data_IF_454599468904
#
_entry.id   IF_454599468904
#
_cell.length_a   1.000
_cell.length_b   1.000
_cell.length_c   1.000
_cell.angle_alpha   90.00
_cell.angle_beta   90.00
_cell.angle_gamma   90.00
#
_symmetry.space_group_name_H-M   'P 1'
#
loop_
_entity.id
_entity.type
_entity.pdbx_description
1 polymer ?
#
# COMPACT_ATOMS: atom_id res chain seq x y z
N UNK A 1 8.67 -8.96 5.93
CA UNK A 1 9.90 -9.95 5.58
C UNK A 1 9.74 -11.06 6.62
N UNK A 2 9.11 -12.70 6.38
CA UNK A 2 9.72 -13.46 7.53
C UNK A 2 10.57 -14.73 7.33
N UNK A 3 10.45 -15.35 7.98
CA UNK A 3 11.75 -16.94 7.52
C UNK A 3 10.70 -17.89 7.46
N UNK A 4 11.11 -18.99 6.74
CA UNK A 4 10.60 -20.18 6.53
C UNK A 4 9.52 -20.49 7.86
N UNK A 5 10.66 -20.86 9.03
CA UNK A 5 9.77 -21.16 10.29
C UNK A 5 8.86 -19.75 10.86
N UNK A 6 8.83 -18.81 10.29
CA UNK A 6 7.80 -17.78 11.30
C UNK A 6 8.45 -16.59 11.46
N UNK A 7 9.53 -16.74 11.81
CA UNK A 7 10.68 -15.42 12.41
C UNK A 7 10.68 -14.38 11.93
N UNK A 8 10.08 -13.33 12.31
CA UNK A 8 10.26 -11.96 11.68
C UNK A 8 11.56 -11.52 11.05
N UNK A 9 12.21 -11.12 10.18
CA UNK A 9 13.28 -10.85 9.35
C UNK A 9 13.32 -9.20 9.62
N UNK A 10 11.73 -8.71 9.10
CA UNK A 10 11.73 -7.21 9.33
C UNK A 10 9.60 -7.31 9.34
N UNK A 11 9.30 -6.38 10.07
CA UNK A 11 7.88 -6.59 10.95
C UNK A 11 7.27 -5.60 10.31
N UNK A 12 7.94 -4.43 9.45
CA UNK A 12 6.74 -3.79 8.48
C UNK A 12 6.28 -4.34 7.11
N UNK A 13 5.14 -3.58 7.39
CA UNK A 13 4.18 -4.25 5.99
C UNK A 13 5.36 -3.71 4.45
N UNK A 14 4.69 -4.36 3.93
CA UNK A 14 4.84 -4.13 1.80
C UNK A 14 3.33 -3.67 1.69
N UNK A 15 3.12 -2.88 1.58
CA UNK A 15 1.60 -2.11 1.53
C UNK A 15 0.51 -2.24 0.61
N UNK A 16 1.07 -3.47 -0.19
CA UNK A 16 0.92 -3.76 -2.16
C UNK A 16 0.34 -5.35 -1.55
N UNK A 17 0.94 -5.89 -0.54
CA UNK A 17 0.55 -7.78 0.12
C UNK A 17 -1.15 -7.27 0.58
N UNK A 18 -0.84 -6.20 1.76
CA UNK A 18 -2.38 -5.63 2.49
C UNK A 18 -3.62 -5.49 1.69
N UNK A 19 -2.99 -4.82 0.14
CA UNK A 19 -3.97 -4.53 -0.60
C UNK A 19 -4.65 -5.61 -1.08
N UNK A 20 -3.40 -6.80 -1.66
CA UNK A 20 -3.70 -8.03 -2.42
C UNK A 20 -4.78 -8.68 -1.29
N UNK A 21 -4.40 -9.01 -0.09
CA UNK A 21 -5.20 -9.41 1.09
C UNK A 21 -6.43 -8.80 1.56
N UNK A 22 -6.91 -7.73 1.49
CA UNK A 22 -8.42 -7.41 1.81
C UNK A 22 -9.04 -7.26 0.86
N UNK A 23 -8.55 -7.74 -0.92
CA UNK A 23 -9.21 -8.06 -1.74
C UNK A 23 -9.83 -9.15 -2.09
N UNK A 24 -8.64 -9.95 -1.52
CA UNK A 24 -8.67 -11.50 -1.93
C UNK A 24 -9.77 -11.98 -0.78
N UNK A 25 -9.97 -11.31 0.84
CA UNK A 25 -10.51 -11.51 1.75
C UNK A 25 -12.15 -11.40 0.85
N UNK A 26 -12.13 -10.21 0.27
CA UNK A 26 -13.61 -9.67 -0.63
C UNK A 26 -13.85 -10.46 -0.84
N UNK A 27 -13.21 -11.21 -2.01
CA UNK A 27 -13.67 -12.12 -2.98
C UNK A 27 -14.04 -13.36 -2.37
N UNK A 28 -13.30 -14.07 -1.64
CA UNK A 28 -13.90 -15.29 -0.49
C UNK A 28 -14.94 -14.88 -0.16
N UNK A 29 -15.20 -13.83 0.41
CA UNK A 29 -16.53 -13.53 1.37
C UNK A 29 -17.57 -13.61 0.10
N UNK A 30 -17.74 -13.39 -0.91
CA UNK A 30 -18.52 -13.28 -1.92
C UNK A 30 -18.82 -14.78 -3.05
N UNK A 31 -17.32 -15.35 -2.72
CA UNK A 31 -17.31 -16.54 -3.17
C UNK A 31 -17.91 -17.50 -2.34
N UNK A 32 -17.64 -17.71 -1.35
CA UNK A 32 -17.79 -19.15 -0.35
C UNK A 32 -18.28 -18.68 0.82
N UNK A 33 -19.24 -17.55 0.89
CA UNK A 33 -19.42 -17.05 2.41
C UNK A 33 -18.60 -16.67 3.20
N UNK A 34 -18.77 -16.40 4.30
CA UNK A 34 -18.17 -15.82 5.56
C UNK A 34 -18.45 -17.20 6.94
N UNK A 35 -17.24 -17.78 7.11
CA UNK A 35 -17.20 -18.58 8.28
C UNK A 35 -16.86 -17.92 9.45
N UNK A 36 -16.26 -18.25 10.87
CA UNK A 36 -15.61 -17.91 12.26
C UNK A 36 -14.65 -17.59 12.35
N UNK A 37 -14.14 -16.93 13.36
CA UNK A 37 -12.78 -16.30 13.54
C UNK A 37 -11.94 -15.65 12.47
N UNK A 38 -10.75 -15.97 11.93
CA UNK A 38 -10.38 -15.98 11.31
C UNK A 38 -10.88 -16.35 9.39
N UNK A 39 -11.88 -17.25 9.39
CA UNK A 39 -12.48 -17.17 8.17
C UNK A 39 -13.91 -16.28 7.80
N UNK A 40 -13.98 -15.40 8.97
CA UNK A 40 -14.98 -14.37 8.77
C UNK A 40 -14.42 -13.54 7.65
N UNK A 41 -14.42 -13.52 6.28
CA UNK A 41 -13.29 -13.28 5.25
C UNK A 41 -13.74 -11.58 5.28
N UNK A 42 -15.06 -11.12 5.82
CA UNK A 42 -15.21 -9.89 5.39
C UNK A 42 -15.29 -8.87 6.49
N UNK A 43 -15.12 -9.73 7.63
CA UNK A 43 -14.60 -8.85 8.62
C UNK A 43 -13.49 -8.74 8.64
N UNK A 44 -12.11 -9.80 8.33
CA UNK A 44 -10.61 -9.59 8.48
C UNK A 44 -10.71 -8.49 7.14
N UNK A 45 -11.14 -8.64 6.07
CA UNK A 45 -11.45 -7.43 4.92
C UNK A 45 -11.53 -5.96 5.36
N UNK A 46 -12.88 -6.10 6.09
CA UNK A 46 -12.62 -4.78 6.54
C UNK A 46 -11.96 -4.29 7.65
N UNK A 47 -11.56 -5.32 8.59
CA UNK A 47 -10.44 -5.06 9.61
C UNK A 47 -8.95 -4.25 8.84
N UNK A 48 -8.69 -4.96 7.61
CA UNK A 48 -7.60 -4.71 7.00
C UNK A 48 -7.95 -3.12 6.04
N UNK A 49 -8.84 -3.27 5.93
CA UNK A 49 -9.41 -1.63 5.03
C UNK A 49 -9.38 -0.26 5.74
N UNK A 50 -9.86 -0.61 7.15
CA UNK A 50 -9.44 0.22 8.33
C UNK A 50 -8.00 0.28 8.82
N UNK A 51 -7.10 -0.34 9.54
CA UNK A 51 -5.89 -0.87 9.76
C UNK A 51 -4.97 0.05 8.28
N UNK A 52 -4.89 -0.24 7.26
CA UNK A 52 -4.84 0.34 5.94
C UNK A 52 -4.92 2.29 6.22
N UNK A 53 -6.08 2.70 6.34
CA UNK A 53 -6.25 3.98 6.11
C UNK A 53 -6.86 4.89 7.37
N UNK A 54 -7.36 4.43 8.34
CA UNK A 54 -7.92 5.01 10.14
C UNK A 54 -6.42 4.66 10.66
N UNK A 55 -5.68 3.55 10.51
CA UNK A 55 -4.76 3.47 11.76
C UNK A 55 -3.92 5.12 12.31
N UNK A 56 -4.06 5.09 13.07
CA UNK A 56 -3.44 6.56 14.07
C UNK A 56 -1.78 5.95 14.12
N UNK A 57 -0.98 6.70 14.27
CA UNK A 57 0.53 6.84 14.24
C UNK A 57 1.00 6.12 15.53
N UNK A 58 1.58 5.18 15.20
CA UNK A 58 2.02 4.31 16.57
C UNK A 58 3.49 3.99 16.76
N UNK A 59 4.08 4.77 17.51
CA UNK A 59 5.45 4.65 18.22
C UNK A 59 5.74 3.31 18.94
N UNK A 60 6.83 2.56 18.44
CA UNK A 60 6.85 1.63 18.97
C UNK A 60 8.37 0.73 18.55
N UNK A 61 8.68 -0.29 19.35
CA UNK A 61 10.13 -1.08 18.90
C UNK A 61 9.30 -1.99 17.93
N UNK A 62 10.29 -2.05 16.74
CA UNK A 62 10.34 -3.56 15.68
C UNK A 62 11.63 -3.49 15.38
N UNK A 63 11.80 -4.85 14.36
CA UNK A 63 12.32 -5.73 14.16
C UNK A 63 13.11 -6.24 15.37
N UNK A 64 12.26 -7.05 16.66
CA UNK A 64 12.72 -7.66 17.45
C UNK A 64 13.76 -6.89 18.46
N UNK A 65 12.52 -5.55 18.58
CA UNK A 65 12.88 -4.57 19.43
C UNK A 65 14.81 -3.62 19.42
N UNK A 66 15.03 -4.14 18.22
CA UNK A 66 16.52 -3.22 17.40
C UNK A 66 16.37 -1.95 17.21
N UNK A 67 14.92 -1.78 16.93
CA UNK A 67 14.63 -0.20 16.52
C UNK A 67 13.52 0.05 17.14
N UNK A 68 13.46 1.68 17.23
CA UNK A 68 12.30 2.46 17.52
C UNK A 68 11.82 3.16 16.63
N UNK A 69 10.60 3.14 15.93
CA UNK A 69 10.16 4.31 15.02
C UNK A 69 8.61 4.25 15.32
N UNK A 70 7.84 5.33 14.47
CA UNK A 70 7.03 5.48 14.35
C UNK A 70 6.13 5.24 12.94
N UNK A 71 5.19 3.96 13.19
CA UNK A 71 4.68 3.58 11.84
C UNK A 71 2.78 4.48 11.49
N UNK A 72 2.95 4.70 10.80
CA UNK A 72 1.02 5.57 10.06
C UNK A 72 0.65 4.36 9.57
N UNK A 73 -0.58 5.25 8.78
CA UNK A 73 -1.50 4.19 7.97
C UNK A 73 -0.72 4.22 6.71
N UNK A 74 -0.95 3.14 6.11
CA UNK A 74 -0.47 2.46 4.69
C UNK A 74 -1.44 3.67 3.35
N UNK A 75 -2.00 4.61 3.69
CA UNK A 75 -2.71 5.54 2.41
C UNK A 75 -2.48 6.94 3.32
N UNK A 76 -1.70 7.48 2.23
CA UNK A 76 -1.45 9.12 2.57
C UNK A 76 -2.81 10.00 2.38
N UNK A 77 -3.01 10.29 3.94
CA UNK A 77 -4.71 10.83 3.24
C UNK A 77 -4.49 12.33 2.58
N UNK A 78 -3.67 13.02 2.28
CA UNK A 78 -3.68 14.38 1.64
C UNK A 78 -3.74 13.90 0.29
N UNK A 79 -2.76 13.06 -0.02
CA UNK A 79 -2.58 12.45 -1.45
C UNK A 79 -3.70 11.38 -1.80
N UNK A 80 -4.21 10.30 -1.09
CA UNK A 80 -5.19 10.00 -1.30
C UNK A 80 -4.68 8.13 -2.12
N UNK A 81 -3.47 8.28 -2.03
CA UNK A 81 -2.26 7.35 -2.27
C UNK A 81 -2.12 6.41 -1.47
N UNK A 82 -1.67 4.93 -1.59
CA UNK A 82 -0.77 4.14 -1.11
C UNK A 82 0.57 4.37 -0.63
N UNK A 83 1.30 4.58 -0.12
CA UNK A 83 2.99 4.69 0.49
C UNK A 83 3.58 3.72 0.01
N UNK A 84 4.93 3.72 0.30
CA UNK A 84 5.32 2.99 -0.54
C UNK A 84 6.24 1.90 0.83
N UNK A 85 6.22 2.74 2.01
CA UNK A 85 5.86 1.70 4.18
C UNK A 85 5.16 3.01 5.00
N UNK A 86 4.85 2.47 5.31
CA UNK A 86 4.33 3.36 6.83
C UNK A 86 5.22 3.91 7.61
N UNK A 87 6.81 3.83 7.45
CA UNK A 87 7.91 4.21 8.48
C UNK A 87 8.24 5.38 8.80
N UNK A 88 8.05 6.08 9.66
CA UNK A 88 8.63 7.76 9.70
C UNK A 88 10.15 8.09 9.26
N UNK A 89 10.57 6.46 10.20
CA UNK A 89 12.20 6.88 9.94
C UNK A 89 12.60 6.90 7.98
N UNK A 90 12.00 5.82 7.47
CA UNK A 90 12.08 6.30 5.78
C UNK A 90 11.93 7.36 4.97
N UNK A 91 10.53 8.55 6.34
CA UNK A 91 9.96 9.59 5.24
C UNK A 91 11.25 10.56 5.73
N UNK A 92 11.63 10.95 7.19
CA UNK A 92 12.42 11.35 7.19
C UNK A 92 13.78 11.67 6.04
N UNK A 93 14.10 10.40 5.40
CA UNK A 93 15.60 9.93 4.85
C UNK A 93 15.10 10.60 3.25
N UNK A 94 14.03 9.80 2.93
CA UNK A 94 13.69 9.37 1.71
C UNK A 94 12.36 10.63 1.61
N UNK A 95 11.35 11.28 2.44
CA UNK A 95 10.49 11.82 2.27
C UNK A 95 9.11 10.73 2.01
N UNK A 96 7.94 11.24 2.28
CA UNK A 96 6.66 10.52 2.32
C UNK A 96 6.49 10.26 0.69
N UNK A 97 6.58 8.91 0.26
CA UNK A 97 6.59 8.64 -1.16
C UNK A 97 5.62 7.54 -1.77
N UNK A 98 5.47 7.24 -2.59
CA UNK A 98 4.96 5.72 -3.08
C UNK A 98 5.54 4.87 -4.19
N UNK A 99 4.96 4.00 -4.61
CA UNK A 99 5.33 3.07 -5.79
C UNK A 99 4.34 2.95 -7.15
N UNK A 100 4.38 3.14 -8.30
CA UNK A 100 3.63 2.96 -9.22
C UNK A 100 2.89 1.54 -8.99
N UNK A 101 3.56 0.46 -8.93
CA UNK A 101 3.46 -0.96 -8.98
C UNK A 101 2.01 -1.04 -7.57
N UNK A 102 1.74 -0.08 -6.70
CA UNK A 102 1.13 0.02 -5.83
C UNK A 102 -0.84 -0.04 -5.71
N UNK A 103 -0.35 0.82 -6.78
CA UNK A 103 -1.72 1.70 -7.23
C UNK A 103 -2.73 0.64 -7.95
N UNK A 104 -3.58 0.30 -7.32
CA UNK A 104 -4.57 -0.85 -7.69
C UNK A 104 -6.01 -0.41 -7.64
N UNK A 105 -5.89 0.98 -8.57
CA UNK A 105 -7.22 1.34 -8.96
C UNK A 105 -8.67 0.33 -8.89
N UNK A 106 -8.01 -0.55 -9.76
CA UNK A 106 -9.42 -1.44 -10.06
C UNK A 106 -9.91 -1.96 -8.94
N UNK A 107 -8.93 -2.69 -7.40
CA UNK A 107 -9.37 -2.58 -6.04
C UNK A 107 -9.96 -2.04 -5.20
N UNK A 108 -9.06 -0.67 -5.70
CA UNK A 108 -10.17 0.61 -4.82
C UNK A 108 -11.68 0.79 -5.22
N UNK A 109 -11.80 0.66 -6.51
CA UNK A 109 -13.50 0.45 -6.89
C UNK A 109 -14.11 -0.29 -5.43
N UNK A 110 -13.72 -1.78 -6.01
CA UNK A 110 -14.05 -2.40 -5.49
C UNK A 110 -14.41 -2.23 -3.86
N UNK A 111 -13.68 -1.59 -3.13
CA UNK A 111 -13.39 -0.94 -1.25
C UNK A 111 -14.59 0.06 -1.56
N UNK A 112 -14.73 1.16 -2.74
CA UNK A 112 -15.58 2.08 -2.74
C UNK A 112 -17.21 1.28 -2.74
N UNK A 113 -16.85 0.12 -3.16
CA UNK A 113 -18.60 -0.58 -3.22
C UNK A 113 -19.14 -1.24 -2.17
N UNK A 114 -17.64 -1.98 -1.54
CA UNK A 114 -18.03 -3.32 -0.66
C UNK A 114 -17.56 -2.85 0.66
N UNK A 115 -16.70 -1.99 0.83
CA UNK A 115 -15.45 -1.71 2.42
C UNK A 115 -16.89 -0.51 3.11
N UNK A 116 -16.20 -0.34 4.42
CA UNK A 116 -16.65 0.55 4.86
C UNK A 116 -17.49 1.81 4.44
N UNK A 117 -18.41 1.86 4.89
CA UNK A 117 -19.84 3.35 4.09
C UNK A 117 -19.08 4.75 4.19
N UNK A 118 -18.36 4.86 5.66
CA UNK A 118 -17.77 5.95 5.90
C UNK A 118 -16.51 6.40 5.09
N UNK A 119 -15.77 5.18 4.80
CA UNK A 119 -14.22 5.22 3.84
C UNK A 119 -14.57 5.07 2.42
N UNK A 120 -15.66 4.72 1.79
CA UNK A 120 -15.98 4.58 0.51
C UNK A 120 -15.75 5.73 -0.68
N UNK A 121 -15.83 7.09 0.08
CA UNK A 121 -15.48 8.45 -0.34
C UNK A 121 -13.81 8.63 -1.05
N UNK A 122 -13.36 7.88 0.14
CA UNK A 122 -12.11 8.43 0.21
C UNK A 122 -11.12 6.66 -1.02
N UNK A 123 -12.14 5.80 -1.42
CA UNK A 123 -11.50 4.45 -1.57
C UNK A 123 -11.73 5.20 -3.30
N UNK A 124 -13.22 5.85 -3.49
CA UNK A 124 -13.61 6.21 -4.94
C UNK A 124 -12.46 7.31 -5.42
N UNK A 125 -11.70 8.29 -4.64
CA UNK A 125 -11.19 9.16 -4.73
C UNK A 125 -9.93 8.87 -4.80
N UNK A 126 -8.86 7.79 -3.85
CA UNK A 126 -8.00 6.76 -4.31
C UNK A 126 -7.53 6.27 -5.92
N UNK A 127 -9.13 5.85 -6.47
CA UNK A 127 -9.16 5.21 -7.56
C UNK A 127 -9.37 6.01 -8.48
N UNK A 128 -9.81 7.22 -8.54
CA UNK A 128 -9.72 8.25 -9.59
C UNK A 128 -8.24 8.92 -9.49
N UNK A 129 -7.40 9.19 -8.47
CA UNK A 129 -5.67 9.84 -8.36
C UNK A 129 -5.02 8.62 -8.70
N UNK A 130 -5.01 7.48 -8.49
CA UNK A 130 -3.95 6.69 -8.83
C UNK A 130 -4.26 6.11 -10.98
N UNK A 131 -5.15 6.31 -11.12
CA UNK A 131 -5.42 6.56 -12.63
C UNK A 131 -4.57 7.95 -13.03
N UNK A 132 -5.14 9.28 -12.58
CA UNK A 132 -4.40 9.99 -12.88
C UNK A 132 -2.96 10.31 -12.84
N UNK A 133 -2.20 9.66 -11.72
CA UNK A 133 -1.16 9.06 -11.14
C UNK A 133 -0.50 7.99 -12.33
N UNK A 134 -0.59 7.33 -12.60
CA UNK A 134 -0.40 6.55 -13.65
C UNK A 134 0.16 7.24 -15.12
N UNK A 135 -0.89 8.54 -15.40
CA UNK A 135 -0.36 9.28 -16.55
C UNK A 135 0.87 10.05 -16.16
N UNK A 136 0.97 10.61 -14.88
CA UNK A 136 2.23 11.32 -14.51
C UNK A 136 3.65 10.22 -14.63
N UNK A 137 3.49 9.26 -13.52
CA UNK A 137 4.06 8.88 -13.74
C UNK A 137 5.08 8.05 -14.69
N UNK A 138 4.54 7.84 -15.59
CA UNK A 138 4.76 6.79 -16.46
C UNK A 138 5.34 7.63 -17.90
N UNK A 139 6.31 7.28 -18.46
CA UNK A 139 7.08 8.16 -19.05
C UNK A 139 6.69 8.21 -20.33
N UNK A 140 6.31 9.45 -20.98
CA UNK A 140 5.37 9.57 -22.22
C UNK A 140 5.55 9.04 -23.14
N UNK A 141 6.96 8.51 -23.83
CA UNK A 141 7.32 7.77 -25.20
C UNK A 141 7.30 6.44 -24.58
N UNK A 142 7.06 5.59 -23.67
CA UNK A 142 7.93 4.21 -23.38
C UNK A 142 6.81 3.63 -22.31
N UNK A 143 5.96 3.96 -22.30
CA UNK A 143 4.49 3.93 -21.09
C UNK A 143 5.64 3.14 -19.86
N UNK A 144 7.15 3.47 -19.44
CA UNK A 144 7.69 2.71 -18.10
C UNK A 144 7.52 3.74 -17.19
N UNK A 145 7.54 2.62 -16.05
CA UNK A 145 7.29 3.85 -14.80
C UNK A 145 8.36 3.60 -13.95
N UNK A 146 9.05 4.29 -12.86
CA UNK A 146 10.14 3.88 -12.17
C UNK A 146 9.48 2.75 -10.90
N UNK A 147 10.20 2.18 -10.35
CA UNK A 147 9.66 1.20 -9.34
C UNK A 147 9.05 2.30 -8.37
N UNK A 148 10.13 3.11 -7.68
CA UNK A 148 9.71 4.14 -6.79
C UNK A 148 9.27 5.75 -7.37
N UNK A 149 8.58 6.34 -6.72
CA UNK A 149 7.78 7.68 -7.33
C UNK A 149 7.17 8.24 -6.10
N UNK A 150 7.28 9.98 -5.89
CA UNK A 150 7.03 10.75 -5.26
C UNK A 150 5.69 10.81 -6.00
N UNK A 151 4.71 11.29 -4.77
CA UNK A 151 3.17 11.82 -4.93
C UNK A 151 2.80 12.44 -6.15
N UNK A 152 4.03 13.37 -6.78
CA UNK A 152 3.95 14.22 -7.70
C UNK A 152 3.73 13.55 -9.16
N UNK A 153 4.33 12.15 -9.13
CA UNK A 153 4.65 11.23 -9.84
C UNK A 153 6.27 10.99 -10.51
N UNK A 154 7.04 12.16 -9.63
CA UNK A 154 8.53 11.97 -10.24
C UNK A 154 9.35 11.04 -9.58
N UNK A 155 10.06 10.30 -10.49
CA UNK A 155 10.79 9.18 -10.33
C UNK A 155 11.57 9.39 -8.79
N UNK A 156 11.63 8.22 -7.41
CA UNK A 156 11.97 8.43 -6.66
C UNK A 156 13.48 7.59 -6.15
N UNK A 157 14.33 8.24 -6.20
CA UNK A 157 15.95 7.31 -6.06
C UNK A 157 15.62 7.59 -3.91
N UNK A 158 15.64 6.39 -3.96
CA UNK A 158 15.48 5.82 -2.39
C UNK A 158 17.32 6.01 -1.80
N UNK A 159 17.50 6.49 -0.68
CA UNK A 159 18.87 6.33 -0.02
C UNK A 159 19.72 5.36 -0.24
N UNK A 160 18.69 3.95 -0.09
CA UNK A 160 19.89 2.55 0.05
C UNK A 160 19.86 2.46 -1.51
N UNK A 161 19.40 2.80 -2.65
CA UNK A 161 19.43 2.23 -3.91
C UNK A 161 19.11 3.32 -5.24
N UNK A 162 19.71 4.24 -5.74
CA UNK A 162 19.42 4.68 -6.82
C UNK A 162 18.71 4.46 -7.67
N UNK A 163 18.72 3.01 -8.19
CA UNK A 163 18.18 2.31 -9.30
C UNK A 163 16.95 2.22 -8.86
N UNK A 164 15.74 2.55 -7.85
CA UNK A 164 14.41 2.75 -7.52
C UNK A 164 13.78 3.37 -8.41
N UNK A 165 14.80 4.42 -8.75
CA UNK A 165 14.03 5.60 -9.92
C UNK A 165 13.91 5.25 -11.40
N UNK A 166 14.43 4.18 -11.83
CA UNK A 166 13.98 3.53 -12.84
C UNK A 166 13.28 2.15 -13.21
N UNK A 167 13.32 1.99 -14.06
CA UNK A 167 12.20 0.34 -14.67
C UNK A 167 13.08 -0.47 -13.94
N UNK A 168 12.81 -1.17 -12.97
CA UNK A 168 12.87 -2.48 -12.18
C UNK A 168 11.86 -3.30 -12.39
N UNK A 169 12.06 -4.59 -11.04
CA UNK A 169 11.33 -5.98 -10.64
C UNK A 169 9.38 -4.96 -10.53
N UNK A 170 9.66 -4.41 -9.43
CA UNK A 170 8.15 -3.63 -9.44
C UNK A 170 7.33 -2.77 -10.52
N UNK A 171 8.30 -1.40 -11.05
CA UNK A 171 7.89 -1.26 -12.09
C UNK A 171 6.80 -2.33 -13.03
N UNK A 172 7.30 -3.79 -13.33
CA UNK A 172 6.54 -4.49 -14.03
C UNK A 172 5.17 -4.37 -14.13
N UNK A 173 4.60 -4.47 -12.99
CA UNK A 173 3.53 -4.35 -12.63
C UNK A 173 2.27 -3.25 -12.65
N UNK A 174 2.79 -2.42 -13.19
CA UNK A 174 2.59 -1.10 -13.45
C UNK A 174 1.61 -0.87 -14.44
N UNK A 175 1.63 -1.52 -15.74
CA UNK A 175 0.78 -1.75 -16.97
C UNK A 175 -0.27 -2.71 -17.25
#
# INVERSE_FOLDING_TARGET
QMRPDGTAIDENPAPDAEEYFATALFFASHRWGNGKGIYDYRKEALGLLDAMKNRKAIAGAVNANKRKTTLHALFNPEHKMVRFTPDADNFAKNGDHTDPSYHLPAFYELWAAWGPEADRVFWADAAKVSRDFFVKTTHPKTGLAPDYANFDGTPKAASWDAGTANFRYDAFRTA
#
